data_IF_808088644184
#
_entry.id   IF_808088644184
#
_cell.length_a   1.000
_cell.length_b   1.000
_cell.length_c   1.000
_cell.angle_alpha   90.00
_cell.angle_beta   90.00
_cell.angle_gamma   90.00
#
_symmetry.space_group_name_H-M   'P 1'
#
loop_
_entity.id
_entity.type
_entity.pdbx_description
1 polymer ?
#
# COMPACT_ATOMS: atom_id res chain seq x y z
N UNK A 1 5.68 35.99 60.52
CA UNK A 1 4.83 36.69 59.53
C UNK A 1 5.41 37.32 58.23
N UNK A 2 6.28 38.34 58.51
CA UNK A 2 7.23 39.30 57.90
C UNK A 2 8.24 38.56 57.43
N UNK A 3 9.02 37.47 58.25
CA UNK A 3 9.83 36.95 57.70
C UNK A 3 9.68 36.08 56.41
N UNK A 4 8.38 35.39 56.32
CA UNK A 4 7.84 34.62 55.53
C UNK A 4 7.31 35.51 54.07
N UNK A 5 7.26 36.34 53.89
CA UNK A 5 6.95 37.30 52.64
C UNK A 5 8.03 38.34 52.34
N UNK A 6 8.93 38.04 52.70
CA UNK A 6 10.62 38.67 52.56
C UNK A 6 10.95 37.70 52.14
N UNK A 7 11.40 36.41 52.49
CA UNK A 7 12.14 35.09 51.56
C UNK A 7 10.60 35.00 50.54
N UNK A 8 9.55 35.08 50.51
CA UNK A 8 8.54 34.67 49.56
C UNK A 8 9.03 35.63 47.79
N UNK A 9 9.03 37.13 48.40
CA UNK A 9 9.14 37.93 47.68
C UNK A 9 10.58 38.16 46.81
N UNK A 10 11.67 37.12 47.94
CA UNK A 10 13.35 37.20 47.47
C UNK A 10 13.35 35.99 46.28
N UNK A 11 12.60 34.92 46.71
CA UNK A 11 12.52 33.99 45.60
C UNK A 11 12.00 33.93 44.50
N UNK A 12 10.54 35.03 44.85
CA UNK A 12 9.79 35.44 43.54
C UNK A 12 10.89 36.57 42.44
N UNK A 13 11.62 37.30 43.04
CA UNK A 13 12.57 38.01 41.89
C UNK A 13 13.46 36.82 41.42
N UNK A 14 13.72 36.33 42.19
CA UNK A 14 14.99 35.13 41.39
C UNK A 14 14.43 34.07 40.16
N UNK A 15 12.79 34.18 40.66
CA UNK A 15 11.98 33.13 39.53
C UNK A 15 12.15 34.30 38.11
N UNK A 16 11.52 35.21 38.90
CA UNK A 16 11.36 36.44 37.41
C UNK A 16 12.61 36.80 36.92
N UNK A 17 13.85 36.54 37.37
CA UNK A 17 14.89 36.95 36.97
C UNK A 17 15.29 35.97 35.52
N UNK A 18 15.02 34.79 35.95
CA UNK A 18 15.27 33.29 35.32
C UNK A 18 14.32 33.21 34.14
N UNK A 19 12.87 33.33 34.04
CA UNK A 19 11.84 33.42 33.52
C UNK A 19 12.21 33.66 32.34
N UNK A 20 12.65 34.87 31.87
CA UNK A 20 13.11 35.29 30.18
C UNK A 20 14.10 34.22 30.29
N UNK A 21 15.15 33.20 30.34
CA UNK A 21 15.94 32.09 30.32
C UNK A 21 15.17 31.20 30.07
N UNK A 22 13.74 30.89 30.58
CA UNK A 22 13.12 29.30 30.65
C UNK A 22 12.34 29.71 29.48
N UNK A 23 11.73 30.70 28.89
CA UNK A 23 10.92 31.24 27.42
C UNK A 23 11.93 30.79 26.21
N UNK A 24 13.24 31.83 26.55
CA UNK A 24 14.08 31.34 25.88
C UNK A 24 14.18 30.22 24.99
N UNK A 25 14.75 29.45 26.59
CA UNK A 25 15.05 27.93 26.08
C UNK A 25 13.93 27.01 25.43
N UNK A 26 12.55 27.16 26.18
CA UNK A 26 11.19 26.32 25.36
C UNK A 26 11.12 26.63 24.24
N UNK A 27 11.08 28.17 23.66
CA UNK A 27 11.07 28.50 22.36
C UNK A 27 11.87 28.21 21.73
N UNK A 28 13.09 27.68 21.92
CA UNK A 28 14.06 26.93 20.85
C UNK A 28 14.03 25.68 20.65
N UNK A 29 13.76 25.20 22.17
CA UNK A 29 13.05 23.61 21.85
C UNK A 29 12.01 23.28 21.15
N UNK A 30 10.96 24.52 20.99
CA UNK A 30 9.92 23.91 19.85
C UNK A 30 10.59 24.47 18.63
N UNK A 31 11.10 25.50 18.25
CA UNK A 31 11.50 25.06 17.12
C UNK A 31 12.59 24.38 16.54
N UNK A 32 13.59 23.12 17.42
CA UNK A 32 14.08 23.07 17.03
C UNK A 32 13.14 21.56 16.84
N UNK A 33 12.20 21.51 17.56
CA UNK A 33 11.27 20.02 17.37
C UNK A 33 10.66 20.29 16.27
N UNK A 34 9.93 21.59 15.64
CA UNK A 34 9.08 21.92 14.55
C UNK A 34 9.91 21.68 13.03
N UNK A 35 11.04 22.59 13.69
CA UNK A 35 12.17 22.49 12.48
C UNK A 35 12.53 20.90 12.20
N UNK A 36 13.05 20.33 12.85
CA UNK A 36 13.07 18.51 12.92
C UNK A 36 11.94 17.92 12.42
N UNK A 37 10.72 18.33 12.81
CA UNK A 37 9.80 17.60 12.44
C UNK A 37 9.66 17.76 10.74
N UNK A 38 9.63 19.46 10.37
CA UNK A 38 9.57 19.63 8.85
C UNK A 38 10.73 19.44 7.75
N UNK A 39 11.81 18.89 8.21
CA UNK A 39 12.78 18.52 7.94
C UNK A 39 12.62 17.25 7.53
N UNK A 40 12.40 16.47 8.80
CA UNK A 40 12.05 14.84 8.92
C UNK A 40 10.82 14.60 8.03
N UNK A 41 9.56 15.17 7.85
CA UNK A 41 8.93 15.16 7.31
C UNK A 41 9.04 15.08 5.40
N UNK A 42 10.53 15.93 5.23
CA UNK A 42 10.63 15.80 3.64
C UNK A 42 11.71 14.66 3.72
N UNK A 43 12.18 14.23 4.56
CA UNK A 43 13.27 13.54 4.15
C UNK A 43 12.38 11.91 4.54
N UNK A 44 11.95 11.66 5.21
CA UNK A 44 11.34 10.34 5.90
C UNK A 44 10.22 10.12 4.41
N UNK A 45 9.47 11.15 4.11
CA UNK A 45 8.55 11.13 3.35
C UNK A 45 8.48 11.40 2.02
N UNK A 46 9.48 11.56 1.10
CA UNK A 46 9.73 12.26 0.04
C UNK A 46 8.72 13.38 -0.14
N UNK A 47 8.54 14.12 -1.22
CA UNK A 47 7.99 15.28 -1.88
C UNK A 47 6.45 14.91 -1.83
N UNK A 48 6.11 13.52 -1.58
CA UNK A 48 4.83 13.27 -2.14
C UNK A 48 3.85 12.33 -0.83
N UNK A 49 3.62 12.91 -0.05
CA UNK A 49 2.56 11.87 1.05
C UNK A 49 1.38 12.29 0.70
N UNK A 50 0.53 12.75 -0.61
CA UNK A 50 -0.56 13.28 -0.85
C UNK A 50 -1.47 12.70 -2.07
N UNK A 51 -0.91 11.24 -2.39
CA UNK A 51 -1.40 10.64 -3.74
C UNK A 51 -1.85 9.17 -3.36
N UNK A 52 -2.51 8.46 -4.14
CA UNK A 52 -2.52 6.98 -4.41
C UNK A 52 -1.47 6.31 -4.91
N UNK A 53 -1.20 5.04 -4.44
CA UNK A 53 0.11 4.61 -5.55
C UNK A 53 -0.36 4.98 -7.11
N UNK A 54 0.61 5.32 -7.33
CA UNK A 54 0.76 5.21 -9.17
C UNK A 54 1.26 3.62 -9.41
N UNK A 55 0.26 3.26 -10.37
CA UNK A 55 0.98 1.54 -10.99
C UNK A 55 0.54 1.55 -12.14
N UNK A 56 1.26 1.58 -12.86
CA UNK A 56 1.41 1.21 -14.23
C UNK A 56 0.76 -0.26 -14.74
N UNK A 57 -0.08 -0.73 -15.96
CA UNK A 57 -0.43 -2.01 -15.58
C UNK A 57 0.07 -2.08 -17.41
N UNK A 58 0.50 -2.67 -18.06
CA UNK A 58 1.00 -3.11 -19.05
C UNK A 58 0.08 -4.64 -19.44
N UNK A 59 -1.09 -4.28 -20.28
CA UNK A 59 -1.84 -5.13 -20.64
C UNK A 59 -1.81 -5.57 -22.12
N UNK A 60 -1.82 -6.86 -22.31
CA UNK A 60 -1.76 -7.24 -24.23
C UNK A 60 -3.17 -6.47 -24.83
N UNK A 61 -2.34 -6.00 -26.03
CA UNK A 61 -3.24 -5.45 -27.00
C UNK A 61 -4.53 -6.21 -27.49
N UNK A 62 -4.82 -7.25 -27.46
CA UNK A 62 -5.53 -8.19 -27.72
C UNK A 62 -6.37 -9.18 -26.67
N UNK A 63 -5.96 -8.62 -25.24
CA UNK A 63 -6.96 -9.54 -24.43
C UNK A 63 -8.05 -8.63 -23.99
N UNK A 64 -9.09 -8.70 -24.07
CA UNK A 64 -10.87 -8.14 -23.90
C UNK A 64 -10.42 -8.35 -21.99
N UNK A 65 -10.18 -9.78 -21.93
CA UNK A 65 -10.80 -10.21 -20.64
C UNK A 65 -10.11 -9.70 -19.72
N UNK A 66 -8.64 -9.95 -19.95
CA UNK A 66 -7.83 -8.57 -18.55
C UNK A 66 -7.93 -7.42 -18.84
N UNK A 67 -8.29 -6.92 -19.63
CA UNK A 67 -8.91 -5.07 -19.64
C UNK A 67 -10.04 -5.43 -19.32
N UNK A 68 -11.19 -6.26 -18.86
CA UNK A 68 -12.58 -6.33 -18.11
C UNK A 68 -12.10 -6.43 -16.75
N UNK A 69 -11.40 -7.45 -16.19
CA UNK A 69 -10.37 -7.81 -15.17
C UNK A 69 -10.08 -6.56 -14.58
N UNK A 70 -9.46 -6.18 -14.95
CA UNK A 70 -8.55 -4.60 -14.99
C UNK A 70 -9.86 -3.68 -14.25
N UNK A 71 -10.71 -3.34 -15.15
CA UNK A 71 -11.49 -2.50 -15.23
C UNK A 71 -12.34 -2.83 -13.65
N UNK A 72 -12.84 -3.79 -13.48
CA UNK A 72 -13.34 -4.65 -12.24
C UNK A 72 -12.70 -4.21 -10.71
N UNK A 73 -11.28 -4.19 -11.22
CA UNK A 73 -10.08 -4.31 -9.78
C UNK A 73 -9.83 -3.00 -9.75
N UNK A 74 -10.42 -1.94 -11.18
CA UNK A 74 -10.14 -0.21 -10.79
C UNK A 74 -11.40 -0.31 -10.16
N UNK A 75 -12.58 -0.82 -10.30
CA UNK A 75 -13.91 -0.43 -9.50
C UNK A 75 -14.24 -0.57 -7.78
N UNK A 76 -13.08 -1.01 -7.63
CA UNK A 76 -13.60 -1.51 -6.25
C UNK A 76 -12.97 -0.05 -5.41
N UNK A 77 -13.68 -0.03 -4.35
CA UNK A 77 -13.28 1.28 -3.56
C UNK A 77 -12.09 1.32 -2.64
N UNK A 78 -11.96 0.07 -2.22
CA UNK A 78 -10.77 -0.43 -1.23
C UNK A 78 -9.33 -0.27 -2.42
N UNK A 79 -9.44 -0.30 -3.80
CA UNK A 79 -8.90 -0.70 -4.34
C UNK A 79 -8.48 1.00 -4.71
N UNK A 80 -9.30 1.47 -5.38
CA UNK A 80 -9.44 3.08 -5.77
C UNK A 80 -8.64 3.96 -5.03
N UNK A 81 -9.34 3.98 -3.27
CA UNK A 81 -8.25 4.64 -2.82
C UNK A 81 -7.13 4.38 -2.10
N UNK A 82 -6.21 3.67 -2.49
CA UNK A 82 -5.20 2.93 -2.00
C UNK A 82 -4.13 3.40 -3.53
N UNK A 83 -4.61 2.78 -4.41
CA UNK A 83 -3.51 3.08 -6.09
C UNK A 83 -4.62 3.76 -7.43
N UNK A 84 -3.57 4.25 -8.10
CA UNK A 84 -3.87 4.67 -9.24
C UNK A 84 -3.36 4.05 -10.23
N UNK A 85 -4.64 3.19 -11.23
CA UNK A 85 -3.96 2.27 -11.80
C UNK A 85 -3.50 3.67 -13.70
N UNK A 86 -2.88 3.22 -13.98
CA UNK A 86 -2.76 3.91 -15.53
C UNK A 86 -2.15 2.57 -16.44
N UNK A 87 -2.97 2.46 -17.54
CA UNK A 87 -2.76 1.51 -19.13
C UNK A 87 -1.61 2.12 -19.49
N UNK A 88 -0.61 1.52 -19.92
CA UNK A 88 0.97 1.98 -20.50
C UNK A 88 1.53 1.13 -21.06
N UNK A 89 2.17 1.45 -22.48
CA UNK A 89 3.18 0.70 -22.90
C UNK A 89 4.00 -0.33 -21.81
N UNK A 90 4.90 -1.00 -22.02
CA UNK A 90 6.20 -1.47 -21.47
C UNK A 90 7.10 -0.61 -21.60
N UNK A 91 7.56 0.25 -22.36
CA UNK A 91 8.51 1.60 -22.62
C UNK A 91 8.32 2.83 -21.07
N UNK A 92 6.67 2.89 -21.19
CA UNK A 92 6.65 3.55 -20.61
C UNK A 92 6.55 3.62 -19.65
N UNK A 93 6.00 2.41 -19.01
CA UNK A 93 6.14 1.66 -17.37
C UNK A 93 7.50 1.49 -17.12
N UNK A 94 8.55 1.10 -17.47
CA UNK A 94 10.00 0.99 -17.50
C UNK A 94 10.49 2.30 -17.24
N UNK A 95 10.21 3.22 -18.25
CA UNK A 95 10.38 4.55 -18.24
C UNK A 95 10.43 4.95 -16.86
N UNK A 96 8.90 5.02 -16.57
CA UNK A 96 7.82 5.45 -15.50
C UNK A 96 8.60 5.10 -14.35
N UNK A 97 9.22 3.36 -13.90
CA UNK A 97 9.49 3.24 -12.85
C UNK A 97 11.37 3.89 -12.47
N UNK A 98 11.68 3.91 -13.91
CA UNK A 98 13.20 4.89 -13.26
C UNK A 98 13.40 6.32 -12.89
N UNK A 99 12.24 6.64 -13.50
CA UNK A 99 11.85 8.43 -13.10
C UNK A 99 11.09 8.72 -12.09
N UNK A 100 10.63 7.25 -11.71
CA UNK A 100 9.91 7.61 -10.19
C UNK A 100 8.66 8.28 -10.06
N UNK A 101 8.16 8.03 -11.27
CA UNK A 101 6.66 8.64 -11.44
C UNK A 101 5.70 7.51 -11.38
N UNK A 102 6.51 6.27 -11.37
CA UNK A 102 5.68 5.23 -10.89
C UNK A 102 6.35 4.35 -9.83
N UNK A 103 4.91 4.09 -9.35
CA UNK A 103 5.97 2.86 -7.72
C UNK A 103 6.13 1.92 -8.17
N UNK A 104 5.48 1.32 -9.41
CA UNK A 104 5.08 -0.48 -9.68
C UNK A 104 4.20 -0.36 -10.87
N UNK A 105 4.67 -1.60 -11.50
CA UNK A 105 4.49 -2.21 -12.37
C UNK A 105 3.88 -3.65 -12.86
N UNK A 106 2.42 -3.62 -13.10
CA UNK A 106 2.00 -4.97 -13.45
C UNK A 106 2.54 -4.88 -15.03
N UNK A 107 2.38 -6.42 -15.16
CA UNK A 107 2.75 -7.06 -16.35
C UNK A 107 1.85 -8.35 -16.29
N UNK A 108 1.05 -8.13 -17.33
CA UNK A 108 -0.20 -9.48 -17.39
C UNK A 108 0.28 -9.95 -18.36
N UNK A 109 0.73 -11.41 -18.75
CA UNK A 109 0.91 -12.51 -19.55
C UNK A 109 -0.42 -12.07 -20.92
N UNK A 110 -0.67 -12.62 -21.92
CA UNK A 110 -1.32 -13.00 -22.48
C UNK A 110 -2.22 -13.89 -22.16
N UNK A 111 -3.83 -13.88 -22.52
CA UNK A 111 -4.53 -14.92 -22.16
C UNK A 111 -4.71 -15.25 -20.36
N UNK A 112 -3.71 -14.36 -19.63
CA UNK A 112 -3.79 -14.52 -17.99
C UNK A 112 -5.82 -15.32 -17.20
N UNK A 113 -5.84 -14.28 -17.57
CA UNK A 113 -7.82 -14.37 -17.13
C UNK A 113 -8.36 -16.06 -17.74
N UNK A 114 -8.24 -16.26 -18.90
CA UNK A 114 -8.58 -18.08 -19.30
C UNK A 114 -7.75 -18.82 -18.70
N UNK A 115 -6.27 -18.50 -18.89
CA UNK A 115 -5.38 -19.79 -17.93
C UNK A 115 -5.90 -19.45 -16.21
N UNK A 116 -6.46 -18.51 -15.72
CA UNK A 116 -6.73 -18.73 -14.37
C UNK A 116 -8.29 -19.66 -14.72
N UNK A 117 -9.25 -19.22 -15.40
CA UNK A 117 -10.57 -20.15 -15.55
C UNK A 117 -10.07 -21.28 -15.76
N UNK A 118 -8.95 -21.80 -16.57
CA UNK A 118 -9.25 -23.11 -16.74
C UNK A 118 -8.04 -23.70 -16.11
N UNK A 119 -7.61 -23.29 -14.99
CA UNK A 119 -6.94 -23.87 -13.68
C UNK A 119 -5.40 -23.97 -13.32
N UNK A 120 -4.90 -23.00 -15.14
CA UNK A 120 -3.84 -23.00 -15.40
C UNK A 120 -2.87 -21.87 -14.66
N UNK A 121 -2.02 -22.31 -13.76
CA UNK A 121 -1.26 -21.01 -13.32
C UNK A 121 -0.20 -20.21 -13.70
N UNK A 122 -0.72 -19.03 -14.61
CA UNK A 122 0.04 -18.39 -14.89
C UNK A 122 0.51 -17.25 -13.88
N UNK A 123 1.75 -16.54 -14.28
CA UNK A 123 2.15 -15.78 -13.11
C UNK A 123 1.72 -14.26 -13.59
N UNK A 124 1.32 -13.30 -13.27
CA UNK A 124 1.85 -11.85 -13.02
C UNK A 124 2.86 -11.34 -12.72
N UNK A 125 3.97 -10.89 -13.38
CA UNK A 125 5.38 -10.34 -13.10
C UNK A 125 4.40 -8.57 -12.30
N UNK A 126 5.09 -8.67 -11.54
CA UNK A 126 4.85 -7.34 -10.95
C UNK A 126 6.45 -6.87 -10.20
N UNK A 127 6.74 -5.31 -11.06
CA UNK A 127 8.04 -4.71 -11.00
C UNK A 127 7.81 -3.50 -10.24
N UNK A 128 8.66 -3.38 -9.29
CA UNK A 128 8.64 -2.33 -8.52
C UNK A 128 9.79 -1.07 -8.28
N UNK A 129 9.61 0.12 -8.52
CA UNK A 129 10.28 1.38 -8.30
C UNK A 129 11.55 0.74 -7.30
N UNK A 130 12.35 2.04 -7.07
CA UNK A 130 13.07 1.53 -5.55
C UNK A 130 12.59 1.38 -4.65
N UNK A 131 12.81 0.12 -3.81
CA UNK A 131 12.43 -0.60 -2.47
C UNK A 131 12.20 0.25 -1.88
N UNK A 132 13.19 1.37 -1.53
CA UNK A 132 13.40 2.49 -0.24
C UNK A 132 12.07 3.40 -0.35
N UNK A 133 11.35 3.17 -1.17
CA UNK A 133 9.84 4.01 -1.52
C UNK A 133 8.96 3.23 -0.65
N UNK A 134 8.56 3.94 0.21
CA UNK A 134 7.14 3.18 1.24
C UNK A 134 6.21 2.82 0.51
N UNK A 135 5.67 3.53 -0.81
CA UNK A 135 4.94 3.01 -1.99
C UNK A 135 5.03 1.40 -2.48
N UNK A 136 6.52 1.88 -3.04
CA UNK A 136 6.68 0.48 -3.03
C UNK A 136 6.79 -0.82 -2.22
N UNK A 137 6.91 -0.33 -1.42
CA UNK A 137 6.47 -1.51 0.05
C UNK A 137 5.17 -1.99 -0.18
N UNK A 138 4.13 -1.08 0.54
CA UNK A 138 3.37 -1.04 0.49
C UNK A 138 2.44 -2.06 -0.53
N UNK A 139 2.87 -1.42 -1.56
CA UNK A 139 2.27 -2.33 -3.12
C UNK A 139 2.42 -3.96 -3.32
N UNK A 140 3.91 -3.75 -2.74
CA UNK A 140 4.28 -5.47 -2.59
C UNK A 140 3.49 -5.80 -1.32
N UNK A 141 3.43 -5.48 -0.37
CA UNK A 141 2.94 -6.33 1.00
C UNK A 141 1.05 -6.69 0.13
N UNK A 142 0.70 -5.82 -0.11
CA UNK A 142 -0.91 -5.41 -0.89
C UNK A 142 -0.70 -6.82 -2.04
N UNK A 143 0.03 -6.66 -3.12
CA UNK A 143 -0.09 -7.74 -3.50
C UNK A 143 0.31 -9.29 -3.21
N UNK A 144 1.23 -8.89 -2.20
CA UNK A 144 1.63 -10.29 -2.07
C UNK A 144 0.70 -11.04 -0.46
N UNK A 145 0.24 -9.92 -0.11
CA UNK A 145 -1.44 -10.40 0.75
C UNK A 145 -2.49 -10.75 -0.01
N UNK A 146 -3.15 -10.62 -1.78
CA UNK A 146 -3.94 -10.58 -2.45
C UNK A 146 -3.46 -11.73 -2.94
N UNK A 147 -2.23 -12.47 -3.41
CA UNK A 147 -2.04 -13.50 -4.06
C UNK A 147 -2.19 -14.82 -2.95
N UNK A 148 -1.90 -14.83 -2.01
CA UNK A 148 -2.08 -15.82 -0.79
C UNK A 148 -3.37 -16.00 -0.53
N UNK A 149 -4.17 -14.70 -0.84
CA UNK A 149 -5.30 -14.79 -0.15
C UNK A 149 -6.28 -15.38 -1.59
N UNK A 150 -5.76 -15.17 -2.82
CA UNK A 150 -5.98 -15.78 -4.13
C UNK A 150 -5.62 -17.76 -3.57
N UNK A 151 -4.38 -17.74 -3.97
CA UNK A 151 -4.05 -19.24 -3.56
C UNK A 151 -4.62 -20.20 -2.94
N UNK A 152 -5.22 -19.81 -1.38
CA UNK A 152 -5.40 -20.06 -0.05
C UNK A 152 -6.89 -20.63 -1.04
N UNK A 153 -7.72 -19.34 -1.92
CA UNK A 153 -9.20 -19.78 -1.96
C UNK A 153 -9.33 -20.83 -2.66
N UNK A 154 -8.24 -20.86 -4.05
CA UNK A 154 -8.23 -21.98 -5.02
C UNK A 154 -7.77 -23.27 -4.33
N UNK A 155 -6.87 -22.90 -3.41
CA UNK A 155 -6.49 -24.49 -3.05
C UNK A 155 -7.98 -25.19 -2.29
N UNK A 156 -8.87 -24.27 -1.57
CA UNK A 156 -10.22 -24.82 -0.67
C UNK A 156 -10.70 -25.30 -1.96
N UNK A 157 -11.05 -24.98 -3.24
CA UNK A 157 -11.94 -25.61 -3.82
C UNK A 157 -11.15 -26.57 -4.55
N UNK A 158 -10.67 -26.34 -4.88
CA UNK A 158 -9.44 -27.30 -5.65
C UNK A 158 -9.60 -28.85 -4.09
N UNK A 159 -9.18 -28.88 -3.25
CA UNK A 159 -9.57 -29.69 -2.18
C UNK A 159 -10.75 -30.57 -2.15
N UNK A 160 -12.17 -29.25 -2.02
CA UNK A 160 -12.94 -29.97 -2.25
C UNK A 160 -13.32 -30.89 -3.56
N UNK A 161 -12.93 -30.24 -4.47
CA UNK A 161 -13.04 -30.90 -5.88
C UNK A 161 -12.74 -32.35 -5.78
N UNK A 162 -11.14 -32.40 -4.85
CA UNK A 162 -10.58 -34.04 -5.42
C UNK A 162 -11.21 -35.12 -4.02
N UNK A 163 -11.89 -34.72 -3.43
CA UNK A 163 -12.91 -34.81 -2.27
C UNK A 163 -13.89 -35.42 -2.64
N UNK A 164 -14.52 -34.82 -3.76
CA UNK A 164 -15.84 -35.44 -4.45
C UNK A 164 -15.81 -36.08 -5.33
N UNK A 165 -14.31 -36.20 -6.08
CA UNK A 165 -14.29 -37.47 -6.81
C UNK A 165 -13.45 -38.39 -6.42
N UNK A 166 -13.02 -38.51 -5.29
CA UNK A 166 -12.68 -39.21 -4.28
C UNK A 166 -13.63 -39.81 -3.73
N UNK A 167 -14.50 -39.85 -3.46
CA UNK A 167 -16.13 -40.18 -3.43
C UNK A 167 -16.93 -40.42 -3.95
N UNK A 168 -16.66 -40.56 -5.67
CA UNK A 168 -17.52 -40.80 -6.93
C UNK A 168 -18.85 -39.65 -7.05
N UNK A 169 -18.94 -38.68 -6.36
CA UNK A 169 -19.37 -37.67 -6.53
C UNK A 169 -19.15 -36.52 -7.03
N UNK A 170 -18.51 -36.75 -8.11
CA UNK A 170 -17.84 -35.32 -9.09
C UNK A 170 -19.42 -34.98 -10.11
N UNK A 171 -20.77 -34.84 -9.74
CA UNK A 171 -22.01 -34.41 -9.96
C UNK A 171 -22.29 -33.06 -9.20
N UNK A 172 -21.73 -32.89 -8.08
CA UNK A 172 -21.78 -32.26 -6.75
C UNK A 172 -20.74 -31.60 -6.93
N UNK A 173 -19.95 -31.16 -8.01
CA UNK A 173 -18.69 -30.29 -7.99
C UNK A 173 -19.14 -28.82 -8.39
N UNK A 174 -20.29 -28.43 -9.53
CA UNK A 174 -20.42 -27.51 -9.68
C UNK A 174 -21.41 -26.28 -8.58
N UNK A 175 -22.49 -27.66 -8.01
CA UNK A 175 -22.73 -26.49 -6.36
C UNK A 175 -21.93 -26.35 -5.27
N UNK A 176 -20.86 -26.97 -5.34
CA UNK A 176 -20.02 -27.18 -4.53
C UNK A 176 -19.08 -25.36 -5.23
N UNK A 177 -19.04 -25.33 -5.86
CA UNK A 177 -18.31 -24.22 -6.48
C UNK A 177 -19.31 -23.09 -6.47
N UNK A 178 -20.26 -22.96 -6.04
CA UNK A 178 -21.26 -21.96 -6.56
C UNK A 178 -21.36 -21.21 -4.94
N UNK A 179 -21.37 -22.36 -4.24
CA UNK A 179 -21.10 -22.44 -2.57
C UNK A 179 -20.14 -21.52 -2.37
N UNK A 180 -19.07 -22.04 -2.81
CA UNK A 180 -17.54 -21.09 -2.31
C UNK A 180 -17.28 -19.75 -2.97
N UNK A 181 -18.14 -19.57 -4.04
CA UNK A 181 -18.03 -18.26 -4.98
C UNK A 181 -19.14 -17.38 -3.98
N UNK A 182 -19.45 -17.34 -3.41
CA UNK A 182 -20.78 -16.26 -2.95
C UNK A 182 -20.18 -16.15 -1.80
#
# INVERSE_FOLDING_TARGET
>A
MKAFWSYLKMELKRAVKRLPFLVLGTAALVLLLSGGALLGKNMLYGNKISGRIEVAVVLPEQDPLSRRAMGMLQSLESVKSLCDFTNMSREEAENGLKKGSVYAALFMPEGFVQDIMSGTNTPVTVVLADQSQMESRIFKELTQGGAKTLGAAQAGIYSGDEYLIKKGRQEEIPALEDELNR
#
